data_IF_844292430680
#
_entry.id   IF_844292430680
#
_cell.length_a   1.000
_cell.length_b   1.000
_cell.length_c   1.000
_cell.angle_alpha   90.00
_cell.angle_beta   90.00
_cell.angle_gamma   90.00
#
_symmetry.space_group_name_H-M   'P 1'
#
loop_
_entity.id
_entity.type
_entity.pdbx_description
1 polymer ?
#
# COMPACT_ATOMS: atom_id res chain seq x y z
N UNK A 1 53.45 26.81 0.07
CA UNK A 1 51.69 26.64 -1.51
C UNK A 1 51.65 25.55 -0.88
N UNK A 2 50.48 25.72 -1.12
CA UNK A 2 50.30 23.91 -0.78
C UNK A 2 48.07 24.34 -0.78
N UNK A 3 47.91 24.46 -2.27
CA UNK A 3 45.83 24.36 -2.72
C UNK A 3 45.76 22.90 -1.93
N UNK A 4 44.53 23.18 -0.93
CA UNK A 4 43.62 22.62 -0.99
C UNK A 4 42.20 22.62 -1.41
N UNK A 5 41.47 22.00 -2.21
CA UNK A 5 40.66 21.73 -2.94
C UNK A 5 40.00 20.96 -1.86
N UNK A 6 38.75 21.70 -1.51
CA UNK A 6 37.52 21.77 -0.99
C UNK A 6 36.30 21.06 -1.90
N UNK A 7 36.30 19.64 -1.93
CA UNK A 7 34.88 18.65 -2.63
C UNK A 7 34.22 19.42 -2.31
N UNK A 8 32.87 20.10 -2.87
CA UNK A 8 31.72 19.93 -1.87
C UNK A 8 30.89 19.11 -2.93
N UNK A 9 30.58 18.23 -1.68
CA UNK A 9 29.29 16.87 -2.71
C UNK A 9 28.12 17.78 -1.79
N UNK A 10 27.13 17.64 -3.19
CA UNK A 10 26.50 18.22 -2.98
C UNK A 10 25.13 16.62 -3.61
N UNK A 11 25.07 16.21 -2.21
CA UNK A 11 23.82 14.83 -2.67
C UNK A 11 22.62 15.46 -3.24
N UNK A 12 22.40 15.45 -4.07
CA UNK A 12 21.10 15.64 -5.27
C UNK A 12 20.63 14.08 -4.81
N UNK A 13 19.20 14.39 -3.85
CA UNK A 13 18.29 13.58 -3.79
C UNK A 13 17.11 13.65 -4.89
N UNK A 14 17.36 12.59 -5.56
CA UNK A 14 16.47 12.60 -6.64
C UNK A 14 15.40 11.49 -6.11
N UNK A 15 14.15 12.64 -6.02
CA UNK A 15 12.53 12.40 -5.44
C UNK A 15 12.39 11.78 -6.57
N UNK A 16 11.99 10.03 -7.24
CA UNK A 16 11.85 9.72 -8.19
C UNK A 16 9.67 9.90 -7.94
N UNK A 17 9.55 11.04 -8.40
CA UNK A 17 7.94 11.58 -9.12
C UNK A 17 7.76 10.65 -9.72
N UNK A 18 7.19 9.07 -9.22
CA UNK A 18 6.54 8.39 -10.12
C UNK A 18 5.64 9.43 -10.59
N UNK A 19 5.97 9.50 -12.34
CA UNK A 19 4.87 10.34 -13.33
C UNK A 19 3.98 9.34 -13.74
N UNK A 20 2.91 9.12 -12.97
CA UNK A 20 1.08 8.33 -14.07
C UNK A 20 1.42 9.03 -15.21
N UNK A 21 1.26 8.18 -15.91
CA UNK A 21 0.74 8.54 -17.37
C UNK A 21 -0.42 8.61 -17.24
N UNK A 22 -0.58 9.85 -17.67
CA UNK A 22 -2.15 10.71 -17.57
C UNK A 22 -2.54 9.65 -18.52
N UNK A 23 -3.83 9.42 -18.32
CA UNK A 23 -4.86 9.03 -19.00
C UNK A 23 -6.01 9.78 -19.58
N UNK A 24 -5.85 10.74 -20.51
CA UNK A 24 -7.22 11.32 -20.69
C UNK A 24 -7.91 10.43 -21.59
N UNK A 25 -8.85 10.38 -21.04
CA UNK A 25 -10.55 9.30 -21.77
C UNK A 25 -12.00 10.20 -21.12
N UNK A 26 -12.37 10.59 -22.45
CA UNK A 26 -13.96 11.24 -21.85
C UNK A 26 -13.57 13.11 -21.29
N UNK A 27 -12.03 13.24 -21.03
CA UNK A 27 -12.20 14.82 -20.80
C UNK A 27 -11.82 14.96 -19.26
N UNK A 28 -11.91 13.67 -18.48
CA UNK A 28 -11.04 13.46 -17.31
C UNK A 28 -9.70 13.23 -17.53
N UNK A 29 -9.07 13.86 -16.95
CA UNK A 29 -7.24 14.23 -16.74
C UNK A 29 -6.98 14.04 -15.37
N UNK A 30 -6.10 12.61 -14.76
CA UNK A 30 -5.81 12.49 -13.82
C UNK A 30 -4.20 13.16 -13.22
N UNK A 31 -3.85 14.68 -12.31
CA UNK A 31 -3.10 14.34 -12.11
C UNK A 31 -1.95 14.43 -11.42
N UNK A 32 -2.56 13.62 -10.22
CA UNK A 32 -1.97 12.82 -9.44
C UNK A 32 -3.33 11.92 -8.82
N UNK A 33 -2.65 10.49 -7.99
CA UNK A 33 -3.16 9.62 -7.25
C UNK A 33 -2.10 9.14 -6.47
N UNK A 34 -2.43 8.78 -5.12
CA UNK A 34 -1.23 8.22 -4.07
C UNK A 34 -1.82 7.77 -2.78
N UNK A 35 -1.47 6.72 -2.08
CA UNK A 35 -1.74 6.70 -1.16
C UNK A 35 -0.30 6.60 -0.03
N UNK A 36 -0.62 7.38 1.20
CA UNK A 36 0.43 7.02 2.24
C UNK A 36 0.08 6.28 3.47
N UNK A 37 1.05 5.27 3.83
CA UNK A 37 0.70 4.92 5.13
C UNK A 37 0.88 5.14 5.89
N UNK A 38 0.07 4.94 7.43
CA UNK A 38 0.58 5.94 8.57
C UNK A 38 0.52 4.63 9.73
N UNK A 39 1.08 3.93 9.60
CA UNK A 39 1.29 2.84 10.79
C UNK A 39 1.55 3.09 11.96
N UNK A 40 0.36 2.29 13.11
CA UNK A 40 -0.78 1.62 12.55
C UNK A 40 -2.24 2.20 12.72
N UNK A 41 -2.16 3.91 12.51
CA UNK A 41 -3.41 4.30 12.24
C UNK A 41 -4.43 4.35 11.43
N UNK A 42 -3.13 4.81 9.90
CA UNK A 42 -4.43 5.13 8.69
C UNK A 42 -3.78 4.96 7.63
N UNK A 43 -4.43 4.22 6.60
CA UNK A 43 -4.10 5.14 4.81
C UNK A 43 -4.77 6.00 4.29
N UNK A 44 -3.69 7.28 3.97
CA UNK A 44 -4.54 8.35 3.37
C UNK A 44 -4.10 8.28 2.00
N UNK A 45 -5.35 8.17 1.31
CA UNK A 45 -5.71 8.13 -0.29
C UNK A 45 -6.00 9.66 -0.51
N UNK A 46 -5.33 9.84 -1.72
CA UNK A 46 -5.54 11.47 -1.97
C UNK A 46 -5.27 11.25 -4.03
N UNK A 47 -6.19 12.27 -4.32
CA UNK A 47 -6.58 12.37 -5.92
C UNK A 47 -6.49 13.66 -6.10
N UNK A 48 -6.00 14.16 -7.36
CA UNK A 48 -6.06 15.47 -8.02
C UNK A 48 -6.43 14.89 -9.22
N UNK A 49 -7.41 15.73 -9.81
CA UNK A 49 -7.71 15.47 -11.38
C UNK A 49 -8.88 16.78 -11.69
N UNK A 50 -8.62 16.79 -13.19
CA UNK A 50 -9.37 18.33 -13.84
C UNK A 50 -10.09 17.53 -14.95
N UNK A 51 -11.13 18.18 -15.48
CA UNK A 51 -12.22 17.95 -16.59
C UNK A 51 -12.55 19.19 -17.23
N UNK A 52 -13.17 18.96 -18.27
CA UNK A 52 -13.62 19.82 -19.18
C UNK A 52 -15.05 20.34 -18.74
N UNK A 53 -15.77 19.73 -17.87
CA UNK A 53 -17.02 20.11 -17.06
C UNK A 53 -16.64 19.60 -15.35
N UNK A 54 -17.58 19.96 -14.66
CA UNK A 54 -17.35 20.24 -13.16
C UNK A 54 -16.96 18.42 -13.00
N UNK A 55 -16.34 18.06 -12.00
CA UNK A 55 -16.27 16.70 -11.29
C UNK A 55 -17.52 16.67 -10.51
N UNK A 56 -18.26 16.15 -10.51
CA UNK A 56 -19.58 15.76 -9.33
C UNK A 56 -19.44 14.74 -8.66
N UNK A 57 -19.11 13.22 -9.08
CA UNK A 57 -18.73 12.13 -8.15
C UNK A 57 -17.40 11.50 -8.45
N UNK A 58 -16.66 11.03 -7.13
CA UNK A 58 -15.52 10.86 -7.08
C UNK A 58 -15.82 9.62 -5.69
N UNK A 59 -15.55 8.26 -6.51
CA UNK A 59 -15.42 7.17 -5.49
C UNK A 59 -13.95 6.93 -5.62
N UNK A 60 -13.85 6.04 -4.11
CA UNK A 60 -12.65 4.78 -3.64
C UNK A 60 -13.06 3.60 -3.85
N UNK A 61 -12.30 3.07 -4.83
CA UNK A 61 -12.26 1.28 -4.50
C UNK A 61 -11.20 0.91 -4.12
N UNK A 62 -11.06 -0.02 -3.26
CA UNK A 62 -10.50 -0.29 -2.20
C UNK A 62 -10.16 -1.94 -2.04
N UNK A 63 -9.70 -2.67 -2.00
CA UNK A 63 -9.39 -4.49 -1.41
C UNK A 63 -8.44 -4.57 -0.90
N UNK A 64 -8.18 -5.19 0.33
CA UNK A 64 -6.98 -5.68 1.06
C UNK A 64 -6.63 -7.32 0.05
N UNK A 65 -5.25 -7.23 -0.66
CA UNK A 65 -5.14 -8.01 -0.89
C UNK A 65 -4.28 -9.55 -0.26
N UNK A 66 -5.63 -10.08 0.39
CA UNK A 66 -5.40 -10.96 0.78
C UNK A 66 -5.83 -12.44 0.46
N UNK A 67 -5.32 -13.62 0.58
CA UNK A 67 -5.98 -14.89 0.64
C UNK A 67 -7.03 -15.21 0.81
N UNK A 68 -8.37 -14.61 -0.02
CA UNK A 68 -9.53 -14.84 0.63
C UNK A 68 -10.44 -15.82 -0.47
N UNK A 69 -11.38 -16.66 -0.40
CA UNK A 69 -11.97 -17.56 -1.23
C UNK A 69 -13.15 -16.76 -2.50
N UNK A 70 -13.44 -15.95 -1.38
CA UNK A 70 -14.28 -14.66 -1.96
C UNK A 70 -13.35 -13.00 -1.82
N UNK A 71 -13.00 -12.40 -3.12
CA UNK A 71 -12.46 -11.14 -2.79
C UNK A 71 -13.40 -10.18 -2.59
N UNK A 72 -13.09 -9.50 -1.30
CA UNK A 72 -13.93 -7.86 -1.00
C UNK A 72 -13.19 -6.68 -1.54
N UNK A 73 -13.95 -6.29 -1.87
CA UNK A 73 -13.76 -4.74 -2.81
C UNK A 73 -14.69 -4.41 -1.64
N UNK A 74 -14.04 -2.83 -1.68
CA UNK A 74 -15.19 -1.76 -0.36
C UNK A 74 -15.28 -0.31 -1.68
N UNK A 75 -16.39 -0.20 -2.02
CA UNK A 75 -16.18 1.30 -2.49
C UNK A 75 -16.81 2.47 -1.68
N UNK A 76 -16.00 3.43 -1.81
CA UNK A 76 -16.43 4.49 -0.05
C UNK A 76 -16.38 6.21 -1.89
N UNK A 77 -17.70 6.72 -0.87
CA UNK A 77 -17.93 7.94 -2.06
C UNK A 77 -17.17 9.03 -0.82
N UNK A 78 -16.52 9.95 -1.82
CA UNK A 78 -15.54 10.45 -1.16
C UNK A 78 -15.91 11.78 -0.87
N UNK A 79 -16.19 12.52 0.11
CA UNK A 79 -16.02 14.17 0.01
C UNK A 79 -14.89 14.83 -0.96
N UNK A 80 -16.01 16.15 -1.68
CA UNK A 80 -14.73 16.79 -2.31
C UNK A 80 -15.81 18.17 -2.22
N UNK A 81 -15.04 19.10 -2.97
CA UNK A 81 -15.92 20.29 -3.30
C UNK A 81 -16.38 20.11 -4.77
N UNK A 82 -17.23 19.61 -5.42
CA UNK A 82 -17.31 19.84 -6.65
C UNK A 82 -16.73 21.06 -7.58
N UNK A 83 -16.17 21.12 -9.22
CA UNK A 83 -15.36 21.94 -10.16
C UNK A 83 -14.97 21.32 -11.10
N UNK A 84 -14.03 22.31 -11.85
CA UNK A 84 -13.61 21.20 -12.86
C UNK A 84 -11.80 21.10 -12.55
N UNK A 85 -11.68 21.53 -11.48
CA UNK A 85 -10.62 20.86 -10.78
C UNK A 85 -10.17 20.64 -9.17
N UNK A 86 -10.70 19.22 -8.87
CA UNK A 86 -10.39 18.61 -7.57
C UNK A 86 -9.33 18.54 -6.99
N UNK A 87 -9.49 18.30 -5.28
CA UNK A 87 -8.62 17.20 -4.85
C UNK A 87 -9.76 16.71 -3.55
N UNK A 88 -9.67 15.04 -3.98
CA UNK A 88 -10.37 14.68 -3.10
C UNK A 88 -9.64 13.53 -1.96
N UNK A 89 -9.68 13.64 -0.57
CA UNK A 89 -8.82 12.88 0.12
C UNK A 89 -9.64 12.29 1.40
N UNK A 90 -9.29 10.93 1.64
CA UNK A 90 -9.86 9.91 2.13
C UNK A 90 -9.05 9.25 3.10
N UNK A 91 -9.07 8.98 4.12
CA UNK A 91 -8.44 8.40 5.78
C UNK A 91 -9.22 7.43 5.75
N UNK A 92 -7.88 6.29 5.38
CA UNK A 92 -8.74 5.07 5.99
C UNK A 92 -8.46 4.86 7.55
N UNK A 93 -8.94 5.18 8.37
CA UNK A 93 -8.65 4.93 9.94
C UNK A 93 -8.84 3.69 10.68
N UNK A 94 -7.54 2.99 10.61
CA UNK A 94 -7.42 1.57 11.11
C UNK A 94 -8.05 1.51 12.67
N UNK A 95 -8.87 2.23 13.42
CA UNK A 95 -9.04 2.31 14.46
C UNK A 95 -10.84 2.16 14.38
N UNK A 96 -11.35 2.00 13.86
CA UNK A 96 -12.25 2.13 13.04
C UNK A 96 -12.92 0.83 12.65
N UNK A 97 -11.79 0.20 12.14
CA UNK A 97 -11.79 -1.22 11.27
C UNK A 97 -11.27 -2.59 11.94
N UNK A 98 -10.83 -2.16 12.57
CA UNK A 98 -9.95 -3.39 13.29
C UNK A 98 -8.55 -3.54 13.19
N UNK A 99 -8.11 -2.74 12.67
CA UNK A 99 -6.63 -2.47 11.91
C UNK A 99 -6.22 -3.56 10.98
N UNK A 100 -4.36 -3.44 10.26
CA UNK A 100 -4.32 -4.64 9.54
C UNK A 100 -3.19 -4.49 9.62
N UNK A 101 -2.73 -5.93 9.80
CA UNK A 101 -0.83 -5.89 10.19
C UNK A 101 -0.07 -5.44 9.33
N UNK A 102 1.32 -4.68 10.08
CA UNK A 102 2.05 -4.68 9.02
C UNK A 102 2.69 -5.59 7.69
N UNK A 103 2.99 -4.75 6.76
CA UNK A 103 3.21 -5.71 5.46
C UNK A 103 1.61 -6.02 4.40
N UNK A 104 0.84 -5.67 4.95
CA UNK A 104 -0.49 -5.64 4.13
C UNK A 104 -0.48 -4.83 3.45
N UNK A 105 -0.60 -5.75 1.96
CA UNK A 105 -1.15 -4.40 0.43
C UNK A 105 -2.85 -4.74 0.22
N UNK A 106 -2.22 -3.33 0.25
CA UNK A 106 -4.24 -2.80 -0.34
C UNK A 106 -4.30 -2.35 -1.96
N UNK A 107 -4.66 -3.02 -2.64
CA UNK A 107 -4.79 -2.56 -4.15
C UNK A 107 -5.92 -1.14 -3.90
N UNK A 108 -5.82 -0.26 -5.17
CA UNK A 108 -7.06 0.82 -4.98
C UNK A 108 -6.91 1.31 -6.42
N UNK A 109 -7.94 2.09 -6.97
CA UNK A 109 -8.31 3.04 -7.95
C UNK A 109 -9.61 3.55 -7.77
N UNK A 110 -8.98 4.84 -8.32
CA UNK A 110 -10.54 5.99 -8.26
C UNK A 110 -11.33 5.52 -9.63
N UNK A 111 -12.80 5.94 -9.37
CA UNK A 111 -13.53 6.09 -9.98
C UNK A 111 -13.71 7.60 -10.41
N UNK A 112 -13.95 8.27 -11.26
CA UNK A 112 -14.53 9.78 -11.43
C UNK A 112 -15.38 10.06 -12.20
N UNK A 113 -16.70 10.88 -12.11
CA UNK A 113 -17.65 11.10 -13.14
C UNK A 113 -17.67 12.65 -12.68
N UNK A 114 -18.04 13.44 -14.09
CA UNK A 114 -18.45 14.88 -14.70
C UNK A 114 -19.48 14.91 -14.64
N UNK A 115 -20.28 16.20 -14.79
CA UNK A 115 -21.63 16.69 -15.03
C UNK A 115 -21.93 16.19 -16.32
N UNK A 116 -20.98 15.90 -17.18
CA UNK A 116 -21.45 15.39 -18.85
C UNK A 116 -21.53 14.10 -18.16
N UNK A 117 -21.69 13.32 -17.42
CA UNK A 117 -21.35 11.85 -17.53
C UNK A 117 -20.34 11.37 -17.49
N UNK A 118 -19.48 11.42 -18.15
CA UNK A 118 -17.77 10.97 -18.25
C UNK A 118 -17.82 10.00 -17.33
N UNK A 119 -17.44 9.04 -17.24
CA UNK A 119 -16.90 8.41 -16.19
C UNK A 119 -15.15 7.91 -16.45
N UNK A 120 -14.30 7.95 -15.70
CA UNK A 120 -13.39 7.34 -15.86
C UNK A 120 -12.60 6.86 -14.75
N UNK A 121 -11.94 5.69 -14.70
CA UNK A 121 -11.40 5.00 -13.74
C UNK A 121 -9.63 4.78 -13.90
N UNK A 122 -8.75 5.18 -12.63
CA UNK A 122 -7.23 5.12 -12.53
C UNK A 122 -7.17 3.78 -12.72
N UNK A 123 -6.12 3.55 -13.25
CA UNK A 123 -5.33 1.95 -13.04
C UNK A 123 -5.43 1.50 -11.90
N UNK A 124 -5.43 0.58 -11.25
CA UNK A 124 -4.97 -0.10 -9.48
C UNK A 124 -3.60 0.11 -9.72
N UNK A 125 -3.56 0.79 -8.53
CA UNK A 125 -2.24 0.79 -7.77
C UNK A 125 -2.63 0.21 -5.94
N UNK A 126 -1.12 -0.22 -5.93
CA UNK A 126 -1.21 -0.89 -4.76
C UNK A 126 -0.14 -0.02 -3.46
N UNK A 127 -0.78 0.33 -2.45
CA UNK A 127 -0.01 -0.06 -1.06
C UNK A 127 0.32 -0.52 0.22
N UNK A 128 1.50 -0.53 0.73
CA UNK A 128 1.73 -1.14 1.22
C UNK A 128 1.92 -0.62 3.03
N UNK A 129 0.95 -1.27 4.07
CA UNK A 129 0.84 -0.99 5.00
C UNK A 129 2.21 -1.08 5.87
N UNK A 130 3.01 -0.66 6.15
CA UNK A 130 4.35 -1.19 6.76
C UNK A 130 4.78 -0.23 7.86
N UNK A 131 5.44 -0.87 8.77
CA UNK A 131 5.86 -0.14 10.24
C UNK A 131 7.11 0.57 10.03
N UNK A 132 7.36 1.72 9.24
CA UNK A 132 8.47 2.54 9.23
C UNK A 132 9.40 3.18 10.36
N UNK A 133 8.51 2.39 11.70
CA UNK A 133 9.43 3.02 12.74
C UNK A 133 10.47 2.29 13.10
N UNK A 134 10.48 1.20 12.47
CA UNK A 134 12.03 0.60 12.84
C UNK A 134 12.26 -0.07 11.80
N UNK A 135 13.88 -0.59 11.68
CA UNK A 135 14.36 -1.25 10.86
C UNK A 135 14.28 -2.84 10.68
N UNK A 136 13.44 -3.77 10.01
CA UNK A 136 12.86 -4.83 10.21
C UNK A 136 13.91 -5.69 9.52
N UNK A 137 13.99 -6.40 10.12
CA UNK A 137 14.85 -7.81 9.51
C UNK A 137 13.70 -9.00 9.30
N UNK A 138 14.24 -9.78 7.96
CA UNK A 138 13.55 -10.92 7.46
C UNK A 138 14.17 -11.83 7.44
N UNK A 139 13.82 -13.29 8.18
CA UNK A 139 14.04 -14.32 8.32
C UNK A 139 13.33 -15.30 7.29
N UNK A 140 13.54 -16.05 6.25
CA UNK A 140 12.09 -17.05 6.13
C UNK A 140 12.84 -18.33 5.22
N UNK A 141 11.83 -19.17 5.56
CA UNK A 141 12.40 -20.61 5.17
C UNK A 141 11.37 -20.63 3.77
N UNK A 142 10.93 -22.10 3.78
CA UNK A 142 10.33 -22.50 2.53
C UNK A 142 8.49 -22.51 3.48
N UNK A 143 8.29 -22.68 4.79
CA UNK A 143 7.05 -22.85 5.33
C UNK A 143 6.69 -21.53 5.89
N UNK A 144 7.57 -20.61 6.65
CA UNK A 144 7.53 -19.39 7.66
C UNK A 144 8.21 -18.47 7.11
N UNK A 145 8.07 -17.00 7.51
CA UNK A 145 8.55 -15.42 7.47
C UNK A 145 7.96 -14.89 8.87
N UNK A 146 9.39 -14.66 9.23
CA UNK A 146 9.38 -14.09 10.29
C UNK A 146 10.00 -12.40 10.07
N UNK A 147 9.55 -11.41 10.73
CA UNK A 147 9.29 -10.58 10.89
C UNK A 147 9.92 -9.72 11.92
N UNK A 148 11.57 -9.25 12.36
CA UNK A 148 11.83 -8.50 13.03
C UNK A 148 12.35 -7.51 13.51
N UNK A 149 12.05 -6.46 14.34
CA UNK A 149 12.46 -5.06 14.72
C UNK A 149 14.09 -5.39 15.53
N UNK A 150 13.88 -5.84 16.15
CA UNK A 150 15.19 -6.51 17.29
C UNK A 150 15.09 -7.70 17.85
N UNK A 151 16.38 -8.21 18.64
CA UNK A 151 16.41 -9.56 19.30
C UNK A 151 17.94 -10.20 18.27
N UNK A 152 18.12 -11.51 18.99
CA UNK A 152 19.18 -12.19 18.87
C UNK A 152 19.12 -13.02 17.91
N UNK A 153 19.62 -12.95 16.83
CA UNK A 153 19.01 -13.68 15.57
C UNK A 153 19.49 -15.35 15.53
N UNK A 154 20.56 -15.44 16.38
CA UNK A 154 20.47 -17.00 17.12
C UNK A 154 19.08 -17.42 17.30
N UNK A 155 18.34 -16.48 18.57
CA UNK A 155 17.00 -17.04 19.22
C UNK A 155 15.98 -17.12 18.32
N UNK A 156 16.14 -16.59 17.05
CA UNK A 156 15.16 -16.53 15.68
C UNK A 156 15.41 -17.13 14.90
N UNK A 157 16.59 -17.67 15.01
CA UNK A 157 16.81 -18.92 14.06
C UNK A 157 16.13 -20.48 14.32
N UNK A 158 16.35 -20.27 15.95
CA UNK A 158 15.90 -21.57 16.75
C UNK A 158 14.59 -21.31 16.90
N UNK A 159 13.68 -19.87 16.90
CA UNK A 159 11.93 -19.91 16.67
C UNK A 159 11.50 -20.77 15.55
N UNK A 160 12.63 -19.70 14.25
CA UNK A 160 12.24 -20.74 12.87
C UNK A 160 11.63 -22.36 12.43
N UNK A 161 13.07 -22.65 13.51
CA UNK A 161 13.12 -23.88 12.97
C UNK A 161 11.89 -24.54 13.69
N UNK A 162 11.61 -24.46 14.94
CA UNK A 162 10.60 -24.83 16.02
C UNK A 162 9.67 -24.84 15.36
N UNK A 163 9.04 -23.52 14.34
CA UNK A 163 8.05 -23.30 13.63
C UNK A 163 7.59 -24.08 12.32
N UNK A 164 8.56 -24.26 12.10
CA UNK A 164 9.21 -25.41 10.72
C UNK A 164 8.94 -26.74 11.38
N UNK A 165 9.18 -27.44 12.26
CA UNK A 165 9.02 -28.53 13.29
C UNK A 165 7.56 -29.08 12.90
N UNK A 166 7.18 -27.98 13.87
CA UNK A 166 5.41 -27.91 14.16
C UNK A 166 4.85 -28.06 12.97
N UNK A 167 4.67 -27.29 12.15
CA UNK A 167 3.93 -26.95 10.90
C UNK A 167 4.28 -28.35 9.87
N UNK A 168 5.43 -29.03 9.89
CA UNK A 168 5.82 -30.00 9.01
C UNK A 168 4.76 -31.29 10.29
N UNK A 169 5.01 -31.69 11.82
CA UNK A 169 3.91 -32.20 12.29
C UNK A 169 2.58 -32.28 12.24
N UNK A 170 2.10 -30.86 12.10
CA UNK A 170 0.55 -30.83 11.74
C UNK A 170 0.05 -30.86 10.38
N UNK A 171 1.01 -30.88 9.12
CA UNK A 171 0.79 -31.04 8.01
C UNK A 171 1.08 -32.52 7.84
N UNK A 172 1.62 -33.27 8.69
CA UNK A 172 1.58 -35.14 8.58
C UNK A 172 0.67 -35.93 9.40
N UNK A 173 0.03 -35.05 10.33
CA UNK A 173 -1.60 -35.29 10.77
C UNK A 173 -2.35 -35.05 10.85
N UNK A 174 -2.77 -33.76 9.76
CA UNK A 174 -3.91 -33.69 9.02
C UNK A 174 -3.97 -33.96 7.54
N UNK A 175 -2.91 -34.17 7.25
CA UNK A 175 -2.76 -34.15 5.73
C UNK A 175 -2.84 -32.58 4.63
N UNK A 176 -2.51 -31.84 5.62
CA UNK A 176 -3.04 -30.47 4.74
C UNK A 176 -1.44 -30.03 4.87
N UNK A 177 -1.03 -29.71 3.60
CA UNK A 177 0.62 -28.38 3.49
C UNK A 177 -0.09 -27.27 2.91
N UNK A 178 0.45 -26.64 4.13
CA UNK A 178 0.24 -24.70 3.69
C UNK A 178 0.73 -24.57 2.08
N UNK A 179 0.28 -23.81 1.73
CA UNK A 179 0.04 -23.03 0.01
C UNK A 179 0.68 -22.34 -0.33
N UNK A 180 1.26 -21.42 1.17
CA UNK A 180 2.18 -20.38 1.34
C UNK A 180 2.72 -19.89 2.44
N UNK A 181 4.04 -19.55 2.75
CA UNK A 181 4.93 -18.88 4.22
C UNK A 181 3.60 -18.44 5.34
N UNK A 182 3.96 -19.41 6.68
CA UNK A 182 3.19 -18.30 7.68
C UNK A 182 3.81 -17.24 7.59
N UNK A 183 3.31 -16.16 7.95
CA UNK A 183 4.36 -14.53 8.64
C UNK A 183 3.83 -15.03 9.83
N UNK A 184 5.21 -14.00 10.89
CA UNK A 184 4.97 -14.23 11.45
C UNK A 184 6.28 -12.85 12.28
#
# INVERSE_FOLDING_TARGET
MKRIFAFLLIALAVSALGAGTALADGGVSIKSSGAEPQFPSAITFTLEAEADSDIVDVDLEYRVLRRSLVPESCRVDVDFTDGETVTATWRWDMLETGGLPPGTEVEYRWRIEDAGNNVVETPPDTVRFDDLRYDWDHISNDDVNFFLYAGDAAFIQDLAGAADEALNDLSSGVGVSLEQPANF
#
